data_IF_736941269169
#
_entry.id   IF_736941269169
#
_cell.length_a   1.000
_cell.length_b   1.000
_cell.length_c   1.000
_cell.angle_alpha   90.00
_cell.angle_beta   90.00
_cell.angle_gamma   90.00
#
_symmetry.space_group_name_H-M   'P 1'
#
loop_
_entity.id
_entity.type
_entity.pdbx_description
1 polymer ?
#
# COMPACT_ATOMS: atom_id res chain seq x y z
N UNK A 1 3.53 6.84 -20.62
CA UNK A 1 2.73 6.82 -19.20
C UNK A 1 2.13 8.42 -18.34
N UNK A 2 3.25 9.31 -18.86
CA UNK A 2 3.38 10.69 -18.11
C UNK A 2 2.37 11.35 -19.22
N UNK A 3 2.43 11.15 -21.04
CA UNK A 3 1.76 11.52 -21.86
C UNK A 3 0.50 11.42 -21.72
N UNK A 4 -0.18 9.94 -21.29
CA UNK A 4 -1.45 9.87 -20.90
C UNK A 4 -1.79 10.27 -19.82
N UNK A 5 -0.62 10.41 -18.82
CA UNK A 5 -1.83 11.19 -17.63
C UNK A 5 -1.79 12.53 -17.70
N UNK A 6 -0.90 13.07 -18.48
CA UNK A 6 -1.16 14.83 -19.03
C UNK A 6 -2.47 15.08 -20.30
N UNK A 7 -3.01 14.16 -20.92
CA UNK A 7 -3.50 14.32 -21.60
C UNK A 7 -4.62 14.30 -21.95
N UNK A 8 -5.28 13.26 -20.77
CA UNK A 8 -6.11 12.40 -20.17
C UNK A 8 -6.78 12.11 -19.60
N UNK A 9 -5.79 11.95 -18.28
CA UNK A 9 -6.08 11.92 -16.88
C UNK A 9 -5.90 13.00 -16.30
N UNK A 10 -5.27 14.19 -16.01
CA UNK A 10 -5.22 15.50 -15.72
C UNK A 10 -6.56 16.08 -16.27
N UNK A 11 -6.80 16.21 -16.97
CA UNK A 11 -8.19 16.87 -17.87
C UNK A 11 -9.68 15.89 -17.38
N UNK A 12 -9.53 14.60 -16.88
CA UNK A 12 -10.36 14.12 -16.17
C UNK A 12 -10.50 14.77 -14.79
N UNK A 13 -9.31 14.28 -13.83
CA UNK A 13 -9.84 14.95 -13.15
C UNK A 13 -10.18 16.50 -12.58
N UNK A 14 -10.14 17.41 -13.61
CA UNK A 14 -10.07 18.90 -13.75
C UNK A 14 -12.05 18.77 -13.97
N UNK A 15 -11.86 18.07 -15.04
CA UNK A 15 -13.54 17.84 -15.14
C UNK A 15 -14.74 17.28 -14.34
N UNK A 16 -14.25 16.66 -13.34
CA UNK A 16 -14.50 15.90 -11.77
C UNK A 16 -14.50 17.19 -10.96
N UNK A 17 -13.50 18.16 -11.05
CA UNK A 17 -13.57 19.44 -9.86
C UNK A 17 -12.27 18.63 -8.73
N UNK A 18 -11.85 17.43 -9.12
CA UNK A 18 -10.26 17.22 -8.31
C UNK A 18 -9.37 18.25 -8.66
N UNK A 19 -8.79 18.42 -7.29
CA UNK A 19 -7.64 19.16 -7.03
C UNK A 19 -6.40 18.86 -7.83
N UNK A 20 -5.42 19.54 -8.61
CA UNK A 20 -4.44 19.32 -9.49
C UNK A 20 -3.35 18.13 -8.27
N UNK A 21 -3.40 19.05 -7.27
CA UNK A 21 -2.09 18.17 -5.75
C UNK A 21 -2.66 16.73 -5.83
N UNK A 22 -3.51 16.36 -5.73
CA UNK A 22 -4.06 15.08 -5.84
C UNK A 22 -3.66 14.03 -6.81
N UNK A 23 -3.96 15.26 -7.76
CA UNK A 23 -3.39 14.62 -9.72
C UNK A 23 -1.83 14.33 -9.51
N UNK A 24 -0.90 15.34 -9.08
CA UNK A 24 0.47 15.39 -8.63
C UNK A 24 1.29 14.32 -8.14
N UNK A 25 0.09 13.85 -6.72
CA UNK A 25 0.64 12.90 -5.74
C UNK A 25 0.58 11.88 -5.98
N UNK A 26 -0.69 11.39 -6.45
CA UNK A 26 -1.00 10.31 -7.24
C UNK A 26 -0.17 10.03 -8.62
N UNK A 27 0.41 10.88 -9.32
CA UNK A 27 1.58 10.55 -10.59
C UNK A 27 2.77 10.29 -10.03
N UNK A 28 2.82 10.83 -8.52
CA UNK A 28 4.56 10.54 -7.98
C UNK A 28 4.69 9.08 -8.25
N UNK A 29 3.73 7.63 -8.17
CA UNK A 29 3.57 6.84 -8.69
C UNK A 29 4.71 6.33 -9.09
N UNK A 30 5.06 6.71 -10.87
CA UNK A 30 5.84 6.64 -11.34
C UNK A 30 7.50 6.96 -11.28
N UNK A 31 7.41 8.25 -11.26
CA UNK A 31 8.98 8.07 -10.68
C UNK A 31 9.37 7.45 -9.65
N UNK A 32 8.81 7.06 -8.73
CA UNK A 32 8.97 6.55 -7.38
C UNK A 32 9.41 4.70 -7.87
N UNK A 33 8.26 3.95 -8.72
CA UNK A 33 8.52 2.78 -9.37
C UNK A 33 9.99 2.64 -10.17
N UNK A 34 10.29 4.15 -11.27
CA UNK A 34 11.54 3.89 -11.77
C UNK A 34 12.35 3.97 -11.11
N UNK A 35 12.54 5.06 -9.78
CA UNK A 35 13.48 4.48 -9.09
C UNK A 35 13.99 3.57 -8.42
N UNK A 36 12.69 3.00 -7.68
CA UNK A 36 12.87 1.63 -6.96
C UNK A 36 13.80 0.49 -8.26
N UNK A 37 13.13 0.29 -9.23
CA UNK A 37 13.82 -0.38 -10.61
C UNK A 37 15.41 -0.45 -10.51
N UNK A 38 15.40 1.13 -10.86
CA UNK A 38 17.13 1.66 -10.78
C UNK A 38 17.77 1.19 -9.28
N UNK A 39 16.98 1.22 -7.92
CA UNK A 39 17.82 0.49 -7.30
C UNK A 39 17.81 -0.40 -7.23
N UNK A 40 16.75 -1.46 -7.39
CA UNK A 40 16.89 -3.05 -7.57
C UNK A 40 18.07 -3.92 -8.53
N UNK A 41 17.88 -3.32 -10.06
CA UNK A 41 17.84 -3.81 -11.09
C UNK A 41 19.31 -3.49 -11.42
N UNK A 42 19.63 -2.02 -10.91
CA UNK A 42 20.58 -1.29 -11.80
C UNK A 42 19.94 -0.47 -13.02
N UNK A 43 19.10 -0.34 -13.76
CA UNK A 43 18.63 0.10 -15.11
C UNK A 43 17.61 0.99 -14.49
N UNK A 44 16.95 2.07 -15.23
CA UNK A 44 15.96 3.10 -15.09
C UNK A 44 14.25 2.11 -15.93
N UNK A 45 13.77 1.33 -15.20
CA UNK A 45 12.69 0.19 -16.43
C UNK A 45 11.50 0.63 -15.51
N UNK A 46 10.46 0.35 -16.25
CA UNK A 46 9.04 0.25 -15.77
C UNK A 46 8.71 -0.98 -15.34
N UNK A 47 8.20 -1.63 -14.36
CA UNK A 47 8.15 -2.90 -14.10
C UNK A 47 6.66 -2.72 -13.32
N UNK A 48 6.01 -2.18 -13.02
CA UNK A 48 3.93 -2.17 -12.29
C UNK A 48 3.55 -1.87 -13.33
N UNK A 49 3.15 -2.25 -14.88
CA UNK A 49 2.02 -1.92 -15.64
C UNK A 49 0.81 -2.75 -15.05
N UNK A 50 1.23 -3.42 -14.35
CA UNK A 50 -0.36 -4.41 -13.79
C UNK A 50 -0.67 -3.37 -12.59
N UNK A 51 -0.03 -2.29 -12.35
CA UNK A 51 -0.33 -1.57 -11.19
C UNK A 51 -1.02 -0.48 -11.73
N UNK A 52 -0.59 0.02 -12.47
CA UNK A 52 0.20 1.68 -13.04
C UNK A 52 -1.38 1.91 -14.16
N UNK A 53 -2.35 1.37 -14.40
CA UNK A 53 -3.32 1.85 -14.70
C UNK A 53 -4.43 2.47 -13.77
N UNK A 54 -4.40 2.16 -12.51
CA UNK A 54 -5.30 2.92 -11.36
C UNK A 54 -5.09 3.76 -11.57
N UNK A 55 -4.06 4.59 -11.31
CA UNK A 55 -3.29 6.08 -11.13
C UNK A 55 -3.97 6.77 -12.32
N UNK A 56 -3.99 6.18 -13.87
CA UNK A 56 -3.85 6.97 -14.97
C UNK A 56 -5.68 6.78 -15.14
N UNK A 57 -6.46 5.69 -14.41
CA UNK A 57 -8.06 5.65 -14.33
C UNK A 57 -8.92 6.44 -13.55
N UNK A 58 -8.47 6.87 -12.07
CA UNK A 58 -9.12 7.27 -11.59
C UNK A 58 -9.87 6.70 -10.62
N UNK A 59 -8.43 5.64 -10.39
CA UNK A 59 -9.42 4.55 -9.45
C UNK A 59 -8.47 4.52 -8.19
N UNK A 60 -7.49 5.26 -7.87
CA UNK A 60 -6.32 4.96 -6.85
C UNK A 60 -6.13 6.56 -6.61
N UNK A 61 -5.83 6.93 -5.78
CA UNK A 61 -5.72 8.60 -5.52
C UNK A 61 -4.80 8.48 -3.89
N UNK A 62 -3.71 9.34 -4.07
CA UNK A 62 -2.74 9.42 -2.95
C UNK A 62 -2.91 10.37 -2.25
N UNK A 63 -3.02 10.52 -0.52
CA UNK A 63 -3.76 11.78 -0.21
C UNK A 63 -2.91 11.31 0.97
N UNK A 64 -1.84 12.11 1.33
CA UNK A 64 -1.14 12.23 2.50
C UNK A 64 0.12 11.09 2.15
N UNK A 65 0.31 9.93 3.03
CA UNK A 65 1.21 9.28 2.87
C UNK A 65 0.70 7.51 2.38
N UNK A 66 -0.68 7.26 2.08
CA UNK A 66 -1.52 6.34 1.99
C UNK A 66 -1.76 6.69 0.56
N UNK A 67 -2.26 5.73 -0.19
CA UNK A 67 -3.04 5.46 -1.68
C UNK A 67 -4.39 4.71 -1.00
N UNK A 68 -5.39 5.37 -1.53
CA UNK A 68 -6.73 4.99 -1.84
C UNK A 68 -7.19 4.46 -2.71
N UNK A 69 -7.94 3.19 -2.74
CA UNK A 69 -8.08 2.78 -4.56
C UNK A 69 -9.95 2.66 -3.81
N UNK A 70 -11.08 3.06 -4.96
CA UNK A 70 -12.26 2.79 -5.02
C UNK A 70 -12.31 1.65 -5.57
N UNK A 71 -12.59 0.91 -4.79
CA UNK A 71 -13.20 -0.70 -4.95
C UNK A 71 -14.46 -0.82 -5.13
N UNK A 72 -15.28 -2.42 -5.70
CA UNK A 72 -16.22 -2.71 -5.63
C UNK A 72 -16.35 -4.37 -5.42
N UNK A 73 -16.70 -4.92 -4.68
CA UNK A 73 -16.92 -6.57 -4.17
C UNK A 73 -19.21 -6.73 -4.83
N UNK A 74 -18.79 -7.16 -5.87
CA UNK A 74 -20.21 -7.25 -6.47
C UNK A 74 -20.58 -5.85 -6.74
N UNK A 75 -21.81 -5.44 -5.90
CA UNK A 75 -22.09 -3.89 -5.58
C UNK A 75 -21.95 -3.44 -4.78
N UNK A 76 -21.12 -4.28 -3.86
CA UNK A 76 -20.85 -3.42 -2.20
C UNK A 76 -18.81 -2.69 -2.11
N UNK A 77 -19.32 -1.08 -2.18
CA UNK A 77 -18.56 -0.41 -2.31
C UNK A 77 -17.74 -0.17 -1.31
N UNK A 78 -15.93 -0.52 -1.53
CA UNK A 78 -14.48 -0.44 -0.28
C UNK A 78 -13.90 0.95 -0.61
N UNK A 79 -12.87 1.23 -0.25
CA UNK A 79 -11.94 1.69 0.01
C UNK A 79 -10.46 0.75 0.24
N UNK A 80 -9.90 0.33 -0.79
CA UNK A 80 -8.85 -0.06 -0.73
C UNK A 80 -7.60 0.43 -0.58
N UNK A 81 -6.97 0.18 0.86
CA UNK A 81 -5.84 1.06 1.58
C UNK A 81 -4.44 0.58 1.00
N UNK A 82 -3.22 1.71 0.21
CA UNK A 82 -2.31 0.56 -0.17
C UNK A 82 -1.29 1.84 0.16
N UNK A 83 0.17 0.86 0.58
CA UNK A 83 1.10 1.68 1.43
C UNK A 83 2.27 1.43 0.29
N UNK A 84 2.38 3.04 -0.03
CA UNK A 84 3.66 3.24 -0.86
C UNK A 84 4.74 2.87 -0.21
N UNK A 85 5.69 2.96 -0.79
CA UNK A 85 7.35 2.33 0.10
C UNK A 85 8.03 3.65 0.66
N UNK A 86 7.52 4.94 0.24
CA UNK A 86 8.11 6.31 0.84
C UNK A 86 6.60 6.85 1.95
N UNK A 87 5.84 5.86 2.22
CA UNK A 87 4.95 5.85 3.08
C UNK A 87 5.65 6.31 4.21
N UNK A 88 5.62 7.18 5.07
CA UNK A 88 5.62 7.32 6.64
C UNK A 88 4.52 7.12 7.42
N UNK A 89 4.87 6.06 8.04
CA UNK A 89 4.23 4.88 8.73
C UNK A 89 3.97 5.48 9.98
N UNK A 90 4.45 6.61 10.43
CA UNK A 90 4.54 7.64 11.88
C UNK A 90 2.47 7.35 12.20
N UNK A 91 2.23 7.70 13.60
CA UNK A 91 0.85 7.38 13.52
C UNK A 91 0.08 8.44 13.28
N UNK A 92 0.66 9.84 13.89
CA UNK A 92 0.24 11.02 12.94
C UNK A 92 0.38 11.27 11.63
N UNK A 93 1.10 10.85 10.52
CA UNK A 93 1.19 10.52 9.50
C UNK A 93 -0.22 10.12 8.70
N UNK A 94 -0.25 8.75 8.82
CA UNK A 94 -1.27 7.72 9.15
C UNK A 94 -2.64 8.06 9.36
N UNK A 95 -2.95 8.59 10.22
CA UNK A 95 -3.80 9.32 10.96
C UNK A 95 -4.93 10.60 10.27
N UNK A 96 -3.75 11.54 10.00
CA UNK A 96 -4.09 12.52 9.27
C UNK A 96 -4.42 12.22 7.15
N UNK A 97 -3.44 11.00 6.97
CA UNK A 97 -3.75 10.69 5.73
C UNK A 97 -5.34 10.05 5.55
N UNK A 98 -5.89 9.28 6.59
CA UNK A 98 -6.82 8.61 6.63
C UNK A 98 -8.27 9.47 7.02
N UNK A 99 -7.75 10.26 7.65
CA UNK A 99 -8.73 11.08 8.23
C UNK A 99 -9.22 12.17 6.65
N UNK A 100 -8.15 12.91 6.52
CA UNK A 100 -7.76 13.66 4.77
C UNK A 100 -9.03 12.60 3.65
N UNK A 101 -8.35 11.64 3.20
CA UNK A 101 -9.11 10.86 2.60
C UNK A 101 -10.16 10.88 2.48
N UNK A 102 -11.02 10.06 3.86
CA UNK A 102 -12.83 9.99 4.21
C UNK A 102 -13.37 11.30 3.85
N UNK A 103 -12.79 12.34 3.90
CA UNK A 103 -13.94 13.34 3.99
C UNK A 103 -13.22 14.29 2.27
N UNK A 104 -12.11 13.44 1.79
CA UNK A 104 -11.94 13.89 0.33
C UNK A 104 -12.76 12.90 -0.78
N UNK A 105 -12.53 12.05 -0.15
CA UNK A 105 -13.78 10.65 -0.72
C UNK A 105 -14.85 10.93 -0.54
N UNK A 106 -15.91 11.52 0.81
CA UNK A 106 -16.99 11.30 1.15
C UNK A 106 -17.53 12.64 0.04
N UNK A 107 -16.77 13.43 -0.37
CA UNK A 107 -17.26 15.29 -1.16
C UNK A 107 -17.21 14.83 -2.54
N UNK A 108 -15.96 14.09 -3.14
CA UNK A 108 -16.28 13.78 -4.86
C UNK A 108 -16.84 12.34 -5.08
N UNK A 109 -17.07 11.63 -4.37
CA UNK A 109 -17.47 10.67 -4.78
C UNK A 109 -18.56 9.80 -3.18
N UNK A 110 -19.27 10.43 -3.36
CA UNK A 110 -20.35 10.05 -2.23
C UNK A 110 -20.71 8.41 -2.10
N UNK A 111 -21.03 7.56 -3.21
CA UNK A 111 -20.73 5.74 -3.37
C UNK A 111 -20.05 5.38 -2.67
N UNK A 112 -19.14 5.88 -1.79
CA UNK A 112 -18.32 5.53 -1.30
C UNK A 112 -17.94 6.52 0.19
N UNK A 113 -18.75 7.19 0.78
CA UNK A 113 -19.00 8.33 1.38
C UNK A 113 -18.91 6.82 3.15
N UNK A 114 -19.48 5.71 3.26
CA UNK A 114 -19.49 5.14 4.16
C UNK A 114 -18.77 3.76 3.72
N UNK A 115 -18.32 3.56 2.90
CA UNK A 115 -17.75 2.40 2.31
C UNK A 115 -16.16 2.19 4.01
N UNK A 116 -16.05 0.58 3.73
CA UNK A 116 -15.26 0.45 4.43
C UNK A 116 -13.46 0.82 3.92
N UNK A 117 -13.03 0.70 4.96
CA UNK A 117 -11.49 0.79 4.43
C UNK A 117 -10.50 -0.62 4.44
N UNK A 118 -10.45 -1.04 3.64
CA UNK A 118 -9.60 -2.62 3.37
C UNK A 118 -8.16 -2.25 3.39
N UNK A 119 -7.32 -3.20 3.59
CA UNK A 119 -5.97 -3.60 2.99
C UNK A 119 -5.51 -5.22 3.05
N UNK A 120 -4.67 -5.14 2.29
CA UNK A 120 -4.59 -6.50 2.16
C UNK A 120 -2.88 -6.36 2.16
N UNK A 121 -1.71 -6.93 2.87
CA UNK A 121 -0.80 -6.65 2.98
C UNK A 121 0.28 -7.76 3.96
N UNK A 122 1.45 -7.88 3.30
CA UNK A 122 2.20 -8.81 3.98
C UNK A 122 2.67 -7.77 5.55
N UNK A 123 2.64 -6.31 5.74
CA UNK A 123 2.48 -5.79 7.25
C UNK A 123 1.13 -6.26 7.96
N UNK A 124 -0.08 -6.67 7.45
CA UNK A 124 -0.68 -7.13 8.03
C UNK A 124 -0.77 -8.26 8.77
N UNK A 125 0.15 -9.50 8.66
CA UNK A 125 0.35 -10.34 9.02
C UNK A 125 0.13 -10.77 10.56
N UNK A 126 -0.64 -11.63 10.82
CA UNK A 126 -0.80 -11.65 12.61
C UNK A 126 0.35 -12.29 13.22
N UNK A 127 1.34 -12.72 12.75
CA UNK A 127 2.63 -13.31 13.31
C UNK A 127 3.60 -12.46 13.53
N UNK A 128 3.40 -10.80 13.34
CA UNK A 128 4.44 -9.68 13.32
C UNK A 128 4.96 -9.22 14.47
N UNK A 129 3.17 -9.07 15.32
CA UNK A 129 3.60 -8.43 16.72
C UNK A 129 4.59 -9.64 17.83
N UNK A 130 4.69 -10.91 17.15
CA UNK A 130 5.34 -11.92 18.16
C UNK A 130 7.12 -11.72 17.55
N UNK A 131 6.82 -10.90 17.02
CA UNK A 131 8.97 -10.62 16.64
C UNK A 131 9.32 -9.56 16.30
N UNK A 132 8.09 -8.19 16.18
CA UNK A 132 8.96 -7.16 16.17
C UNK A 132 8.35 -6.81 17.21
N UNK A 133 9.02 -5.23 17.79
CA UNK A 133 8.85 -4.46 19.20
C UNK A 133 7.89 -3.94 18.78
N UNK A 134 7.23 -3.61 20.18
CA UNK A 134 5.89 -2.89 20.00
C UNK A 134 6.23 -1.36 19.74
N UNK A 135 7.11 -0.59 19.62
CA UNK A 135 7.86 0.50 18.98
C UNK A 135 7.50 0.67 17.90
N UNK A 136 7.73 -0.65 17.06
CA UNK A 136 7.61 -0.93 15.73
C UNK A 136 6.27 -0.12 15.05
N UNK A 137 6.57 1.18 13.87
CA UNK A 137 5.74 1.42 13.04
C UNK A 137 5.07 0.67 12.48
N UNK A 138 5.29 -0.64 12.07
CA UNK A 138 4.28 -1.68 11.27
C UNK A 138 3.30 -2.25 12.14
N UNK A 139 4.09 -2.66 13.23
CA UNK A 139 2.92 -3.32 14.25
C UNK A 139 1.60 -1.76 15.10
N UNK A 140 2.19 -0.92 15.01
CA UNK A 140 1.43 0.57 15.19
C UNK A 140 0.17 0.81 13.61
N UNK A 141 0.64 0.70 12.78
CA UNK A 141 -0.48 0.29 11.55
C UNK A 141 -0.97 -0.35 11.36
N UNK A 142 -0.53 -1.91 11.71
CA UNK A 142 -1.42 -3.08 11.74
C UNK A 142 -2.49 -3.21 12.88
N UNK A 143 -2.62 -2.72 13.93
CA UNK A 143 -3.29 -2.30 15.35
C UNK A 143 -4.64 -1.36 14.91
N UNK A 144 -4.59 -1.17 13.67
CA UNK A 144 -5.56 0.11 13.30
C UNK A 144 -6.29 -1.26 12.91
N UNK A 145 -6.17 -1.72 12.71
CA UNK A 145 -7.29 -3.32 11.46
C UNK A 145 -7.56 -4.25 12.59
N UNK A 146 -8.70 -4.46 12.32
CA UNK A 146 -8.98 -5.92 12.57
C UNK A 146 -8.73 -6.86 11.34
N UNK A 147 -7.51 -8.26 11.36
CA UNK A 147 -7.66 -8.52 10.56
C UNK A 147 -8.50 -10.12 10.16
N UNK A 148 -9.06 -10.03 9.17
CA UNK A 148 -10.42 -11.04 8.92
C UNK A 148 -9.86 -12.36 8.32
N UNK A 149 -8.68 -12.42 7.08
CA UNK A 149 -7.88 -13.36 6.69
C UNK A 149 -6.75 -13.28 6.78
N UNK A 150 -5.69 -14.33 6.55
CA UNK A 150 -4.67 -14.80 6.03
C UNK A 150 -4.37 -15.75 4.86
N UNK A 151 -3.46 -14.86 4.11
CA UNK A 151 -3.18 -15.84 2.97
C UNK A 151 -1.76 -16.21 2.79
N UNK A 152 -1.31 -17.28 3.35
CA UNK A 152 0.17 -17.88 3.78
C UNK A 152 1.23 -17.69 2.64
N UNK A 153 0.39 -18.65 1.17
CA UNK A 153 0.92 -18.56 0.06
C UNK A 153 1.21 -17.28 -0.53
N UNK A 154 0.94 -16.48 -0.19
CA UNK A 154 1.26 -14.79 -1.13
C UNK A 154 2.97 -14.71 -0.50
N UNK A 155 3.57 -14.51 -2.00
CA UNK A 155 5.14 -14.06 -1.51
C UNK A 155 4.99 -12.82 -1.55
N UNK A 156 4.48 -11.90 -1.68
CA UNK A 156 4.73 -10.23 -1.73
C UNK A 156 5.67 -9.81 -0.70
N UNK A 157 6.00 -10.58 0.39
CA UNK A 157 6.93 -10.04 1.48
C UNK A 157 8.62 -10.13 0.35
N UNK A 158 8.47 -11.14 -0.33
CA UNK A 158 9.88 -10.80 -1.14
C UNK A 158 10.01 -9.75 -2.03
N UNK A 159 9.36 -9.66 -2.53
CA UNK A 159 9.48 -8.09 -3.55
C UNK A 159 9.20 -7.26 -2.66
N UNK A 160 8.46 -6.38 -1.55
CA UNK A 160 8.55 -5.68 -0.95
C UNK A 160 9.70 -5.40 0.57
N UNK A 161 10.13 -6.94 1.57
CA UNK A 161 11.17 -6.91 1.85
C UNK A 161 12.09 -7.08 1.90
N UNK A 162 12.42 -8.00 0.93
CA UNK A 162 13.94 -8.33 0.84
C UNK A 162 14.20 -8.10 -1.27
N UNK A 163 13.35 -7.08 -1.92
CA UNK A 163 13.36 -6.36 -2.56
C UNK A 163 13.89 -7.19 -4.16
N UNK A 164 12.90 -8.39 -4.07
CA UNK A 164 11.97 -9.12 -5.25
C UNK A 164 13.45 -10.60 -5.12
N UNK A 165 13.99 -10.69 -4.25
CA UNK A 165 15.21 -11.75 -4.52
C UNK A 165 14.57 -13.61 -4.29
N UNK A 166 14.84 -13.69 -5.13
CA UNK A 166 14.33 -15.21 -5.59
C UNK A 166 15.54 -16.04 -5.04
N UNK A 167 16.30 -15.75 -4.06
CA UNK A 167 17.11 -16.54 -3.52
C UNK A 167 16.20 -17.41 -2.00
N UNK A 168 16.26 -18.75 -1.97
CA UNK A 168 16.46 -19.66 -1.47
C UNK A 168 16.41 -19.18 0.59
N UNK A 169 15.53 -19.42 1.42
CA UNK A 169 15.47 -18.38 3.00
C UNK A 169 16.48 -18.85 3.08
N UNK A 170 17.61 -19.58 3.41
CA UNK A 170 18.82 -19.66 3.73
C UNK A 170 20.04 -18.61 3.49
N UNK A 171 19.79 -17.95 2.29
CA UNK A 171 20.85 -17.32 1.36
C UNK A 171 19.70 -15.49 1.50
N UNK A 172 18.39 -15.39 1.74
CA UNK A 172 17.72 -14.42 1.98
C UNK A 172 18.84 -13.02 2.76
N UNK A 173 18.93 -12.36 2.47
CA UNK A 173 19.78 -11.19 3.65
C UNK A 173 19.35 -10.63 4.89
N UNK A 174 20.06 -10.18 5.80
CA UNK A 174 19.96 -10.03 6.84
C UNK A 174 20.02 -8.70 7.90
N UNK A 175 20.34 -8.00 6.46
CA UNK A 175 21.20 -6.52 6.96
C UNK A 175 19.93 -5.52 7.99
N UNK A 176 18.77 -6.41 7.77
CA UNK A 176 17.94 -5.36 8.54
C UNK A 176 17.28 -6.22 9.91
N UNK A 177 16.31 -5.75 10.99
CA UNK A 177 16.53 -6.43 12.22
C UNK A 177 14.67 -6.91 11.34
N UNK A 178 13.77 -6.65 10.84
CA UNK A 178 12.94 -7.12 9.92
C UNK A 178 13.44 -8.09 9.13
N UNK A 179 13.99 -8.29 7.83
CA UNK A 179 14.89 -9.07 7.88
C UNK A 179 15.13 -10.46 8.48
N UNK A 180 15.92 -10.37 9.06
CA UNK A 180 16.32 -11.27 10.21
C UNK A 180 15.09 -11.84 10.76
N UNK A 181 14.33 -11.38 11.25
CA UNK A 181 12.71 -11.66 11.74
C UNK A 181 11.81 -12.43 10.95
N UNK A 182 11.85 -12.01 9.96
CA UNK A 182 10.92 -12.97 8.94
C UNK A 182 11.58 -14.16 8.40
N UNK A 183 13.21 -14.26 8.13
CA UNK A 183 14.05 -15.21 7.19
C UNK A 183 13.76 -16.25 8.78
N UNK A 184 13.99 -15.79 9.74
CA UNK A 184 14.08 -16.89 10.71
C UNK A 184 12.71 -17.92 11.30
N UNK A 185 11.33 -16.70 11.26
CA UNK A 185 10.03 -17.34 10.91
C UNK A 185 9.89 -18.72 10.28
N UNK A 186 10.37 -17.61 8.89
CA UNK A 186 10.36 -18.85 7.27
C UNK A 186 11.24 -19.93 7.75
N UNK A 187 12.07 -20.19 8.15
CA UNK A 187 12.96 -21.44 8.55
C UNK A 187 11.84 -22.03 10.09
N UNK A 188 11.52 -21.49 10.83
CA UNK A 188 10.95 -22.20 12.11
C UNK A 188 9.53 -22.70 11.24
N UNK A 189 8.59 -22.09 10.23
CA UNK A 189 7.24 -22.02 10.57
C UNK A 189 6.75 -22.66 8.96
N UNK A 190 7.98 -22.10 8.13
CA UNK A 190 7.51 -22.22 6.73
C UNK A 190 6.14 -21.29 5.82
N UNK A 191 6.05 -20.42 6.34
CA UNK A 191 4.87 -19.34 6.24
C UNK A 191 4.89 -18.13 6.66
N UNK A 192 4.62 -17.52 5.49
CA UNK A 192 4.53 -16.03 5.92
C UNK A 192 3.63 -15.65 4.62
N UNK A 193 2.84 -14.86 4.97
CA UNK A 193 2.19 -14.02 3.41
C UNK A 193 1.21 -13.20 3.96
N UNK A 194 0.71 -12.74 3.23
CA UNK A 194 -0.60 -11.33 3.50
C UNK A 194 -1.20 -11.50 4.18
N UNK A 195 -2.05 -10.62 5.43
CA UNK A 195 -2.82 -10.66 6.09
C UNK A 195 -3.94 -9.53 5.54
N UNK A 196 -5.36 -9.66 5.69
CA UNK A 196 -6.69 -8.41 5.06
C UNK A 196 -7.11 -8.33 6.18
N UNK A 197 -7.40 -7.20 6.08
CA UNK A 197 -7.70 -6.47 7.67
C UNK A 197 -8.34 -5.30 6.66
N UNK A 198 -9.91 -4.91 7.97
CA UNK A 198 -11.04 -3.98 8.25
C UNK A 198 -10.44 -2.81 9.10
N UNK A 199 -9.82 -1.49 8.54
CA UNK A 199 -9.47 -0.69 9.34
C UNK A 199 -10.77 0.02 10.05
N UNK A 200 -10.39 -0.11 12.05
CA UNK A 200 -11.28 0.70 13.20
C UNK A 200 -10.94 1.86 12.89
N UNK A 201 -11.53 2.75 12.56
CA UNK A 201 -11.68 3.95 12.84
C UNK A 201 -11.52 4.62 13.72
N UNK A 202 -12.43 3.65 14.93
CA UNK A 202 -11.97 4.15 16.51
C UNK A 202 -10.62 4.34 16.99
N UNK A 203 -9.87 3.43 16.23
CA UNK A 203 -7.93 3.29 16.99
C UNK A 203 -7.34 4.37 16.16
N UNK A 204 -7.64 5.31 15.07
CA UNK A 204 -7.20 6.13 14.36
C UNK A 204 -7.22 7.59 14.50
#
# INVERSE_FOLDING_TARGET
MLFIALHFTLPAYRKRGLEDEIFTDTMRAFPRFVCENKKRYGNYSFDREFWAYRQLALRIFRIGTLEYELSKDKQNAYISIHIPSDADLLPESVSTSVHSAKEWISNYFPDYRDALLRCESWMLNPVLPYFLTNESKIVSFQRLFDITAVNPDSEDWREWVFDGSSLPIELLPEDTSLRKAIKRHMREKGEFGNGVGVMMLDRI
#
